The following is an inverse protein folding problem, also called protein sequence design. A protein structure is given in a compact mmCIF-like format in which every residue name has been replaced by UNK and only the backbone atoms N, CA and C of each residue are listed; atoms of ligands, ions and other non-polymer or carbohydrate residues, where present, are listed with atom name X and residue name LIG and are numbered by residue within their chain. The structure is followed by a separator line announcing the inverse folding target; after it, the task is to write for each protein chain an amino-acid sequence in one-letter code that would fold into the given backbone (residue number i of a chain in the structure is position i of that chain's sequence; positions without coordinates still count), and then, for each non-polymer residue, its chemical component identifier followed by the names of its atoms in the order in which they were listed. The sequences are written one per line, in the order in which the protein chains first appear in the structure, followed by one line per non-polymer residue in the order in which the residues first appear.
data_IF_450322686334
#
_entry.id   IF_450322686334
#
_cell.length_a   1.000
_cell.length_b   1.000
_cell.length_c   1.000
_cell.angle_alpha   90.00
_cell.angle_beta   90.00
_cell.angle_gamma   90.00
#
_symmetry.space_group_name_H-M   'P 1'
#
loop_
_entity.id
_entity.type
_entity.pdbx_description
1 polymer ?
#
# COMPACT_ATOMS: atom_id res chain seq x y z
N UNK A 1 15.54 18.09 -29.75
CA UNK A 1 14.01 17.52 -30.30
C UNK A 1 14.75 15.96 -30.81
N UNK A 2 13.59 14.83 -30.77
CA UNK A 2 13.90 13.27 -31.33
C UNK A 2 12.35 13.29 -31.00
N UNK A 3 12.03 12.58 -32.20
CA UNK A 3 10.53 12.75 -32.50
C UNK A 3 10.13 11.03 -31.95
N UNK A 4 9.09 10.97 -31.46
CA UNK A 4 8.22 9.77 -30.78
C UNK A 4 8.00 8.60 -31.89
N UNK A 5 8.67 8.14 -32.91
CA UNK A 5 9.04 7.14 -33.65
C UNK A 5 9.92 6.39 -33.80
N UNK A 6 10.71 6.13 -32.81
CA UNK A 6 11.73 4.98 -32.19
C UNK A 6 11.80 3.90 -31.01
N UNK A 7 10.33 4.33 -30.02
CA UNK A 7 10.66 3.72 -29.15
C UNK A 7 9.37 2.79 -29.12
N UNK A 8 9.50 1.77 -30.13
CA UNK A 8 8.31 0.76 -30.17
C UNK A 8 9.03 -0.97 -30.64
N UNK A 9 9.90 -1.15 -30.20
CA UNK A 9 10.45 -2.72 -29.76
C UNK A 9 10.46 -3.56 -28.43
N UNK A 10 9.86 -3.92 -27.92
CA UNK A 10 9.77 -4.66 -26.90
C UNK A 10 8.38 -5.09 -26.20
N UNK A 11 7.84 -6.14 -26.35
CA UNK A 11 6.38 -6.74 -25.75
C UNK A 11 5.49 -6.69 -27.14
N UNK A 12 5.54 -7.56 -28.27
CA UNK A 12 4.68 -8.27 -28.97
C UNK A 12 4.03 -9.98 -28.21
N UNK A 13 2.71 -9.82 -27.72
CA UNK A 13 2.46 -10.96 -27.32
C UNK A 13 1.38 -11.04 -28.95
N UNK A 14 1.15 -12.62 -29.74
CA UNK A 14 0.71 -12.06 -30.63
C UNK A 14 -0.66 -12.41 -30.08
N UNK A 15 -1.77 -11.81 -30.96
CA UNK A 15 -3.47 -12.08 -31.27
C UNK A 15 -4.70 -11.19 -31.21
N UNK A 16 -4.17 -10.10 -30.69
CA UNK A 16 -5.19 -9.06 -30.79
C UNK A 16 -4.98 -7.75 -31.86
N UNK A 17 -6.18 -7.25 -32.20
CA UNK A 17 -5.90 -6.20 -32.91
C UNK A 17 -6.02 -4.89 -32.26
N UNK A 18 -5.13 -3.71 -33.25
CA UNK A 18 -4.40 -2.61 -33.15
C UNK A 18 -5.12 -1.51 -32.16
N UNK A 19 -7.07 -1.64 -32.61
CA UNK A 19 -7.45 -0.71 -32.86
C UNK A 19 -7.90 -0.15 -31.26
N UNK A 20 -7.35 -1.03 -30.39
CA UNK A 20 -8.79 -0.91 -28.91
C UNK A 20 -7.64 -0.64 -27.96
N UNK A 21 -6.45 0.26 -27.98
CA UNK A 21 -5.09 0.98 -27.38
C UNK A 21 -4.91 2.42 -27.69
N UNK A 22 -5.08 2.99 -28.86
CA UNK A 22 -5.50 3.94 -28.64
C UNK A 22 -6.42 5.05 -28.41
N UNK A 23 -7.86 4.44 -28.14
CA UNK A 23 -9.30 4.80 -27.73
C UNK A 23 -9.23 5.19 -26.45
N UNK A 24 -8.39 4.27 -25.81
CA UNK A 24 -7.98 4.56 -24.15
C UNK A 24 -7.06 5.34 -23.37
N UNK A 25 -6.59 5.79 -24.74
CA UNK A 25 -5.41 7.09 -24.25
C UNK A 25 -6.12 7.92 -24.66
N UNK A 26 -6.85 8.84 -25.53
CA UNK A 26 -7.30 9.87 -26.28
C UNK A 26 -8.54 10.44 -24.82
N UNK A 27 -8.85 8.97 -24.30
CA UNK A 27 -10.51 9.56 -23.35
C UNK A 27 -9.40 10.13 -21.86
N UNK A 28 -8.16 9.49 -21.42
CA UNK A 28 -7.49 9.72 -20.48
C UNK A 28 -6.89 11.79 -20.61
N UNK A 29 -6.37 11.98 -22.06
CA UNK A 29 -5.78 13.30 -22.05
C UNK A 29 -7.16 14.34 -22.27
N UNK A 30 -8.61 14.23 -22.80
CA UNK A 30 -9.51 15.27 -22.95
C UNK A 30 -9.94 15.48 -21.35
N UNK A 31 -9.39 14.74 -19.99
CA UNK A 31 -9.90 15.55 -19.08
C UNK A 31 -9.23 16.74 -18.24
N UNK A 32 -8.14 16.64 -18.90
CA UNK A 32 -7.26 17.98 -18.18
C UNK A 32 -7.22 19.45 -19.18
N UNK A 33 -8.67 19.44 -20.04
CA UNK A 33 -8.32 20.80 -21.26
C UNK A 33 -9.91 21.44 -21.12
N UNK A 34 -10.59 21.60 -19.83
CA UNK A 34 -11.12 22.28 -19.14
C UNK A 34 -11.00 23.31 -17.78
N UNK A 35 -9.68 24.07 -17.90
CA UNK A 35 -9.27 25.09 -17.30
C UNK A 35 -8.82 26.22 -18.27
N UNK A 36 -9.49 26.94 -19.10
CA UNK A 36 -8.80 28.29 -18.87
C UNK A 36 -9.95 29.31 -19.73
N UNK A 37 -10.06 30.53 -19.06
CA UNK A 37 -11.08 31.75 -19.23
C UNK A 37 -10.27 32.48 -20.32
N UNK A 38 -11.34 33.30 -20.64
CA UNK A 38 -11.30 33.68 -21.98
C UNK A 38 -10.56 34.94 -22.25
N UNK A 39 -10.19 35.27 -23.78
CA UNK A 39 -9.85 36.00 -24.49
C UNK A 39 -8.44 37.57 -23.65
N UNK A 40 -7.84 37.14 -24.76
CA UNK A 40 -6.59 38.04 -24.55
C UNK A 40 -6.87 38.85 -25.67
N UNK A 41 -6.62 40.52 -25.38
CA UNK A 41 -6.80 41.53 -26.08
C UNK A 41 -5.94 41.74 -27.10
N UNK A 42 -6.33 42.41 -28.24
CA UNK A 42 -5.53 42.53 -29.37
C UNK A 42 -4.32 43.85 -28.81
N UNK A 43 -3.19 43.90 -29.49
CA UNK A 43 -2.27 44.39 -29.82
C UNK A 43 -2.39 46.07 -30.52
N UNK A 44 -2.40 47.05 -30.24
CA UNK A 44 -2.10 48.42 -31.59
C UNK A 44 -1.04 49.56 -30.81
N UNK A 45 -0.53 50.10 -31.84
CA UNK A 45 0.53 50.92 -31.75
C UNK A 45 0.69 52.24 -31.33
N UNK A 46 2.19 52.69 -30.98
CA UNK A 46 2.40 54.18 -30.42
C UNK A 46 2.01 54.63 -29.13
N UNK A 47 3.17 55.41 -28.57
CA UNK A 47 4.27 56.45 -28.98
C UNK A 47 5.27 56.32 -28.02
N UNK A 48 6.29 57.00 -28.89
CA UNK A 48 7.68 57.36 -27.67
C UNK A 48 7.67 58.83 -26.87
N UNK A 49 7.84 58.51 -25.63
CA UNK A 49 8.94 60.34 -25.48
C UNK A 49 8.96 60.32 -24.02
N UNK A 50 10.27 60.49 -23.00
CA UNK A 50 10.75 61.15 -22.46
C UNK A 50 9.80 61.54 -21.14
N UNK A 51 10.08 60.34 -19.93
CA UNK A 51 10.95 61.50 -18.51
C UNK A 51 11.31 60.70 -17.39
N UNK A 52 12.48 60.78 -16.66
CA UNK A 52 12.87 60.75 -15.46
C UNK A 52 11.88 60.91 -14.29
N UNK A 53 11.51 59.85 -13.56
CA UNK A 53 11.63 60.29 -12.02
C UNK A 53 11.47 58.79 -11.57
N UNK A 54 11.92 58.25 -10.16
CA UNK A 54 12.02 57.24 -9.21
C UNK A 54 10.37 57.88 -8.55
N UNK A 55 9.50 56.62 -8.37
CA UNK A 55 8.34 56.22 -7.54
C UNK A 55 8.88 54.99 -6.26
N UNK A 56 9.04 54.82 -5.56
CA UNK A 56 9.62 53.69 -4.39
C UNK A 56 7.63 53.22 -4.51
N UNK A 57 7.14 51.91 -4.76
CA UNK A 57 5.78 51.16 -4.51
C UNK A 57 6.39 50.14 -4.07
N UNK A 58 6.43 49.87 -2.60
CA UNK A 58 6.32 48.69 -2.04
C UNK A 58 5.26 48.41 -2.24
N UNK A 59 5.11 46.95 -2.68
CA UNK A 59 3.81 46.39 -2.66
C UNK A 59 3.90 44.81 -2.76
N UNK A 60 3.22 44.21 -1.25
CA UNK A 60 3.64 42.76 -1.31
C UNK A 60 2.97 42.05 -2.64
N UNK A 61 3.59 40.83 -3.02
CA UNK A 61 2.98 40.00 -3.92
C UNK A 61 3.00 38.34 -2.37
N UNK A 62 1.77 38.75 -2.23
CA UNK A 62 1.28 37.74 -1.23
C UNK A 62 1.56 36.00 -1.85
N UNK A 63 2.15 35.42 -0.92
CA UNK A 63 1.71 33.72 -1.03
C UNK A 63 1.22 33.61 -2.13
N UNK A 64 1.71 32.83 -3.24
CA UNK A 64 1.07 31.68 -3.54
C UNK A 64 0.96 30.26 -3.09
N UNK A 65 -0.55 30.16 -2.70
CA UNK A 65 -1.33 28.90 -1.91
C UNK A 65 -0.66 27.96 -2.41
N UNK A 66 0.15 27.24 -1.99
CA UNK A 66 0.63 25.65 -2.03
C UNK A 66 -0.57 24.83 -1.46
N UNK A 67 -1.99 25.01 -1.62
CA UNK A 67 -2.67 24.07 -1.56
C UNK A 67 -2.89 22.65 -2.26
N UNK A 68 -1.77 21.99 -1.18
CA UNK A 68 -1.95 20.65 -1.14
C UNK A 68 -3.31 20.20 -1.02
N UNK A 69 -4.15 20.12 -2.08
CA UNK A 69 -5.23 19.96 -1.74
C UNK A 69 -5.05 18.05 -1.99
N UNK A 70 -5.28 17.71 -0.20
CA UNK A 70 -5.41 16.49 0.12
C UNK A 70 -6.51 15.68 -0.57
N UNK A 71 -6.20 14.90 -1.71
CA UNK A 71 -7.04 14.67 -2.61
C UNK A 71 -8.00 13.93 -1.98
N UNK A 72 -9.14 14.47 -1.62
CA UNK A 72 -10.07 13.94 -1.43
C UNK A 72 -10.80 12.34 -1.98
N UNK A 73 -10.23 12.52 -3.44
CA UNK A 73 -10.34 11.68 -3.99
C UNK A 73 -9.51 10.27 -4.10
N UNK A 74 -8.85 10.34 -2.70
CA UNK A 74 -8.31 8.65 -2.58
C UNK A 74 -9.13 8.61 -1.19
N UNK A 75 -10.21 9.28 -0.32
CA UNK A 75 -10.27 8.66 1.06
C UNK A 75 -11.27 7.62 0.49
N UNK A 76 -11.65 6.58 1.39
CA UNK A 76 -12.16 5.14 1.18
C UNK A 76 -13.11 5.00 0.35
N UNK A 77 -14.31 5.74 1.11
CA UNK A 77 -15.58 6.08 0.58
C UNK A 77 -15.85 6.76 -1.15
N UNK A 78 -15.15 7.76 -0.81
CA UNK A 78 -15.37 8.31 -1.96
C UNK A 78 -14.18 7.20 -3.26
N UNK A 79 -13.33 6.67 -2.65
CA UNK A 79 -12.35 5.95 -4.05
C UNK A 79 -13.50 4.85 -4.42
N UNK A 80 -14.24 3.83 -3.21
CA UNK A 80 -14.72 2.75 -3.74
C UNK A 80 -16.17 3.44 -4.73
N UNK A 81 -16.60 5.06 -4.45
CA UNK A 81 -17.97 5.41 -5.18
C UNK A 81 -17.48 4.93 -6.84
N UNK A 82 -16.06 5.60 -7.07
CA UNK A 82 -15.35 5.63 -7.89
C UNK A 82 -15.00 4.27 -8.66
N UNK A 83 -14.63 3.52 -8.17
CA UNK A 83 -14.48 1.92 -8.56
C UNK A 83 -15.84 1.45 -9.39
N UNK A 84 -16.92 1.75 -8.62
CA UNK A 84 -18.15 1.08 -8.85
C UNK A 84 -18.55 1.85 -10.05
N UNK A 85 -17.42 2.57 -10.45
CA UNK A 85 -18.34 2.78 -11.91
C UNK A 85 -17.47 2.31 -13.06
N UNK A 86 -16.35 1.99 -12.88
CA UNK A 86 -15.05 0.91 -13.86
C UNK A 86 -15.87 -0.39 -13.63
N UNK A 87 -16.67 -0.17 -15.16
CA UNK A 87 -16.65 -1.83 -15.66
C UNK A 87 -15.98 -3.03 -15.24
N UNK A 88 -14.50 -3.01 -15.39
CA UNK A 88 -13.75 -4.39 -15.46
C UNK A 88 -14.17 -4.36 -13.45
N UNK A 89 -14.02 -3.74 -12.95
CA UNK A 89 -13.72 -3.77 -11.33
C UNK A 89 -14.99 -4.69 -10.85
N UNK A 90 -16.21 -4.16 -11.49
CA UNK A 90 -17.88 -4.73 -11.13
C UNK A 90 -17.95 -5.76 -11.78
N UNK A 91 -17.10 -6.00 -13.43
CA UNK A 91 -17.24 -7.71 -13.76
C UNK A 91 -15.99 -8.85 -13.03
N UNK A 92 -15.48 -8.40 -12.54
CA UNK A 92 -14.48 -9.33 -11.51
C UNK A 92 -14.87 -9.51 -10.29
N UNK A 93 -15.96 -8.40 -9.50
CA UNK A 93 -16.95 -8.43 -8.38
C UNK A 93 -17.91 -9.29 -8.78
N UNK A 94 -18.54 -9.59 -9.52
CA UNK A 94 -19.66 -10.38 -10.35
C UNK A 94 -19.25 -11.60 -10.28
N UNK A 95 -17.78 -12.00 -11.24
CA UNK A 95 -17.12 -13.48 -11.22
C UNK A 95 -16.79 -13.86 -9.58
N UNK A 96 -16.67 -12.93 -8.51
CA UNK A 96 -16.58 -13.90 -7.29
C UNK A 96 -17.52 -13.93 -6.74
N UNK A 97 -18.21 -12.98 -6.96
CA UNK A 97 -19.76 -12.82 -6.06
C UNK A 97 -20.77 -14.60 -6.72
N UNK A 98 -20.40 -14.67 -7.84
CA UNK A 98 -20.71 -16.14 -8.52
C UNK A 98 -20.39 -16.90 -7.97
N UNK A 99 -18.73 -16.92 -8.16
CA UNK A 99 -17.85 -18.38 -7.49
C UNK A 99 -18.02 -18.85 -6.33
N UNK A 100 -18.55 -17.39 -5.35
CA UNK A 100 -18.28 -17.69 -3.99
C UNK A 100 -19.95 -17.89 -3.52
N UNK A 101 -20.56 -17.85 -4.08
CA UNK A 101 -22.60 -17.66 -3.85
C UNK A 101 -22.73 -18.62 -2.70
N UNK A 102 -21.85 -20.03 -2.35
CA UNK A 102 -22.77 -20.79 -1.63
C UNK A 102 -21.25 -21.18 -0.92
N UNK A 103 -20.14 -20.19 -0.69
CA UNK A 103 -18.62 -20.77 0.05
C UNK A 103 -19.56 -20.11 1.70
N UNK A 104 -18.54 -21.31 2.04
CA UNK A 104 -18.68 -21.57 4.02
C UNK A 104 -17.53 -21.15 4.27
N UNK A 105 -17.01 -20.70 5.25
CA UNK A 105 -15.91 -19.44 5.73
C UNK A 105 -14.87 -20.86 5.69
N UNK A 106 -15.33 -21.78 5.93
CA UNK A 106 -14.23 -22.25 7.15
C UNK A 106 -13.75 -22.38 8.48
N UNK A 107 -12.20 -22.62 8.20
CA UNK A 107 -11.60 -22.46 9.30
C UNK A 107 -11.76 -21.00 9.66
N UNK A 108 -11.32 -20.23 10.91
CA UNK A 108 -11.22 -18.64 11.48
C UNK A 108 -9.80 -18.68 11.79
N UNK A 109 -8.73 -18.08 11.55
CA UNK A 109 -7.66 -17.89 12.43
C UNK A 109 -6.35 -16.97 11.68
N UNK A 110 -5.12 -16.80 12.35
CA UNK A 110 -3.66 -16.72 11.60
C UNK A 110 -3.43 -17.52 10.81
N UNK A 111 -3.63 -19.04 10.51
CA UNK A 111 -3.18 -19.79 10.35
C UNK A 111 -3.95 -20.99 9.72
N UNK A 112 -4.83 -20.35 8.70
CA UNK A 112 -6.26 -21.11 7.99
C UNK A 112 -5.27 -21.49 6.68
N UNK A 113 -6.11 -22.59 6.11
CA UNK A 113 -5.85 -22.94 5.09
C UNK A 113 -5.25 -21.79 3.80
N UNK A 114 -4.64 -22.20 2.77
CA UNK A 114 -3.99 -20.87 2.08
C UNK A 114 -3.49 -19.33 2.38
N UNK A 115 -3.14 -19.31 3.72
CA UNK A 115 -2.22 -18.49 4.35
C UNK A 115 -1.13 -18.89 4.59
N UNK A 116 -0.09 -18.34 3.62
CA UNK A 116 1.49 -18.73 3.77
C UNK A 116 2.36 -17.74 4.99
N UNK A 117 3.32 -18.43 5.69
CA UNK A 117 3.37 -17.51 7.24
C UNK A 117 5.11 -17.99 7.34
N UNK A 118 5.71 -18.15 6.07
CA UNK A 118 7.43 -18.74 6.14
C UNK A 118 7.96 -18.95 4.85
N UNK A 119 9.10 -18.45 4.48
CA UNK A 119 9.97 -18.30 3.35
C UNK A 119 10.53 -19.53 3.10
N UNK A 120 10.87 -20.33 2.40
CA UNK A 120 11.30 -21.90 2.22
C UNK A 120 12.13 -21.23 1.70
N UNK A 121 13.42 -21.37 2.31
CA UNK A 121 15.12 -21.48 2.54
C UNK A 121 15.46 -22.41 3.75
N UNK A 122 16.78 -22.68 3.23
CA UNK A 122 17.85 -23.29 4.00
C UNK A 122 19.13 -22.16 4.46
N UNK A 123 18.94 -21.01 4.18
CA UNK A 123 19.79 -19.85 4.79
C UNK A 123 18.95 -19.13 5.67
N UNK A 124 20.01 -19.05 6.54
CA UNK A 124 19.66 -17.78 7.65
C UNK A 124 19.08 -16.58 7.78
N UNK A 125 18.20 -16.61 6.58
CA UNK A 125 17.28 -15.45 6.29
C UNK A 125 15.75 -15.11 7.24
N UNK A 126 15.77 -14.05 6.96
CA UNK A 126 14.30 -13.77 7.90
C UNK A 126 13.34 -12.22 6.62
N UNK A 127 12.17 -12.25 6.97
CA UNK A 127 11.84 -11.08 6.46
C UNK A 127 11.08 -10.66 7.50
N UNK A 128 11.72 -8.94 7.52
CA UNK A 128 10.92 -8.04 8.37
C UNK A 128 9.82 -7.45 7.71
N UNK A 129 8.12 -7.53 8.75
CA UNK A 129 7.45 -7.05 7.97
C UNK A 129 6.27 -6.36 8.39
N UNK A 130 6.11 -4.81 8.13
CA UNK A 130 5.82 -3.77 9.57
C UNK A 130 4.01 -3.49 8.79
N UNK A 131 3.05 -3.53 9.64
CA UNK A 131 1.98 -3.29 9.11
C UNK A 131 1.52 -2.02 9.56
N UNK A 132 1.26 -1.18 8.78
CA UNK A 132 0.51 0.32 9.36
C UNK A 132 -0.46 0.16 8.89
N UNK A 133 -1.75 0.26 10.23
CA UNK A 133 -2.70 0.16 10.41
C UNK A 133 -3.47 1.83 10.02
N UNK A 134 -4.70 2.06 9.88
CA UNK A 134 -5.52 3.48 9.42
C UNK A 134 -6.42 3.69 10.58
N UNK A 135 -6.77 5.01 10.93
CA UNK A 135 -7.75 5.38 11.36
C UNK A 135 -7.80 5.54 13.22
N UNK A 136 -9.08 5.21 14.10
CA UNK A 136 -8.85 5.48 15.32
C UNK A 136 -7.66 4.58 16.33
N UNK A 137 -7.16 3.90 15.46
CA UNK A 137 -6.40 2.84 16.46
C UNK A 137 -5.07 3.27 16.17
N UNK A 138 -4.50 4.18 15.64
CA UNK A 138 -3.17 4.60 14.83
C UNK A 138 -3.19 4.95 13.64
N UNK A 139 -2.32 5.93 13.31
CA UNK A 139 -2.23 6.30 11.79
C UNK A 139 -1.09 7.27 11.83
N UNK A 140 0.13 7.22 12.77
CA UNK A 140 1.12 7.61 13.23
C UNK A 140 2.32 7.02 11.96
N UNK A 141 3.26 7.48 11.81
CA UNK A 141 4.49 6.86 11.15
C UNK A 141 5.65 7.15 11.96
N UNK A 142 6.42 5.78 12.10
CA UNK A 142 7.83 5.99 12.99
C UNK A 142 8.54 5.87 11.86
N UNK A 143 9.23 7.63 12.25
CA UNK A 143 9.89 7.66 11.04
C UNK A 143 11.55 7.62 11.56
N UNK A 144 11.42 7.41 12.63
CA UNK A 144 12.75 6.79 13.36
C UNK A 144 13.34 5.39 13.19
N UNK A 145 12.71 4.44 13.01
CA UNK A 145 12.59 3.04 12.57
C UNK A 145 12.64 2.92 11.02
N UNK A 146 12.24 3.82 9.97
CA UNK A 146 12.01 3.63 8.71
C UNK A 146 13.53 3.91 8.59
N UNK A 147 13.75 5.16 9.00
CA UNK A 147 15.32 5.78 9.05
C UNK A 147 16.31 5.03 9.37
N UNK A 148 15.85 4.04 10.61
CA UNK A 148 16.96 2.98 10.84
C UNK A 148 17.20 2.05 9.63
N UNK A 149 15.88 1.47 9.38
CA UNK A 149 16.44 0.29 8.13
C UNK A 149 16.87 0.76 7.00
N UNK A 150 16.68 2.21 6.45
CA UNK A 150 17.47 2.62 5.59
C UNK A 150 18.96 3.06 5.97
N UNK A 151 19.21 3.64 6.87
CA UNK A 151 21.07 3.50 7.66
C UNK A 151 21.40 2.09 7.42
N UNK A 152 20.78 1.14 7.96
CA UNK A 152 21.42 -0.33 8.11
C UNK A 152 21.10 -0.61 6.74
N UNK A 153 20.49 -0.48 5.81
CA UNK A 153 20.62 -1.13 4.31
C UNK A 153 19.69 -2.38 4.64
N UNK A 154 18.78 -2.43 5.29
CA UNK A 154 17.52 -3.41 5.65
C UNK A 154 16.02 -3.87 5.02
N UNK A 155 16.43 -4.61 4.05
CA UNK A 155 15.41 -4.56 3.19
C UNK A 155 14.30 -5.11 4.09
N UNK A 156 12.68 -4.31 3.62
CA UNK A 156 11.46 -5.00 4.90
C UNK A 156 10.31 -4.82 3.51
N UNK A 157 9.53 -5.60 4.16
CA UNK A 157 8.12 -5.62 3.16
C UNK A 157 6.78 -4.43 4.31
N UNK A 158 6.00 -3.83 3.65
CA UNK A 158 5.30 -2.74 4.13
C UNK A 158 4.19 -2.74 4.18
N UNK A 159 3.12 -3.46 5.00
CA UNK A 159 1.55 -4.15 4.60
C UNK A 159 0.88 -2.65 5.25
N UNK A 160 0.25 -2.05 4.19
CA UNK A 160 -0.54 -0.49 4.59
C UNK A 160 -1.93 -0.30 4.11
N UNK A 161 -3.17 -0.07 4.47
CA UNK A 161 -4.63 0.12 4.51
C UNK A 161 -4.33 1.06 4.02
N UNK A 162 -5.52 1.15 3.10
CA UNK A 162 -6.12 2.12 2.57
C UNK A 162 -6.72 3.14 3.68
N UNK A 163 -6.85 3.44 5.04
CA UNK A 163 -7.08 4.18 5.58
C UNK A 163 -5.72 4.76 6.02
N UNK A 164 -4.88 4.40 6.30
CA UNK A 164 -3.63 5.11 6.45
C UNK A 164 -2.28 5.48 5.18
N UNK A 165 -2.51 5.18 4.19
CA UNK A 165 -2.48 5.82 2.81
C UNK A 165 -2.93 6.84 2.83
N UNK A 166 -4.37 7.01 2.90
CA UNK A 166 -5.34 8.34 2.74
C UNK A 166 -4.50 9.38 4.57
N UNK A 167 -4.54 8.79 5.14
CA UNK A 167 -3.65 9.83 6.06
C UNK A 167 -2.34 10.23 5.86
N UNK A 168 -1.47 9.71 5.30
CA UNK A 168 -0.04 9.40 5.17
C UNK A 168 0.78 10.21 3.86
N UNK A 169 -0.66 10.08 2.61
CA UNK A 169 -0.21 10.31 1.03
C UNK A 169 1.09 10.36 0.62
N UNK A 170 1.83 11.40 0.95
CA UNK A 170 3.15 12.29 0.96
C UNK A 170 4.12 11.46 1.35
N UNK A 171 3.70 10.39 2.66
CA UNK A 171 5.16 9.38 3.25
C UNK A 171 4.54 8.35 2.23
N UNK A 172 4.10 8.19 2.15
CA UNK A 172 3.38 6.50 1.24
C UNK A 172 4.04 6.72 -0.16
N UNK A 173 4.05 7.81 -0.77
CA UNK A 173 4.96 8.06 -2.48
C UNK A 173 5.68 8.11 -1.86
N UNK A 174 6.51 8.28 -0.91
CA UNK A 174 8.06 8.51 -0.41
C UNK A 174 8.69 7.27 -0.50
N UNK A 175 8.14 5.96 0.59
CA UNK A 175 7.68 4.97 1.07
C UNK A 175 7.87 3.50 -0.57
N UNK A 176 6.84 4.40 -1.34
CA UNK A 176 6.57 3.30 -2.49
C UNK A 176 7.97 3.76 -3.92
N UNK A 177 8.28 4.59 -3.55
CA UNK A 177 9.44 4.58 -4.30
C UNK A 177 10.74 4.16 -3.89
N UNK A 178 11.05 3.92 -2.71
CA UNK A 178 12.35 3.64 -2.29
C UNK A 178 12.34 1.71 -2.26
N UNK A 179 13.71 1.76 -3.05
CA UNK A 179 13.75 0.39 -3.26
C UNK A 179 14.20 -1.06 -1.79
N UNK A 180 14.22 -0.15 -1.19
CA UNK A 180 14.90 -1.02 0.07
C UNK A 180 13.65 -1.43 0.80
N UNK A 181 12.19 -1.05 0.44
CA UNK A 181 10.49 -1.77 0.59
C UNK A 181 9.73 -2.13 -0.34
N UNK A 182 9.25 -3.49 0.31
CA UNK A 182 8.19 -3.70 -0.47
C UNK A 182 6.61 -2.85 -0.47
N UNK A 183 6.04 -2.63 -0.87
CA UNK A 183 4.64 -2.05 -0.23
C UNK A 183 3.44 -3.08 -0.93
N UNK A 184 3.04 -3.31 0.11
CA UNK A 184 1.58 -4.78 0.40
C UNK A 184 0.52 -4.20 0.60
N UNK A 185 -0.42 -5.06 0.94
CA UNK A 185 -2.17 -4.88 0.54
C UNK A 185 -2.30 -4.89 1.95
N UNK A 186 -2.90 -4.11 3.36
CA UNK A 186 -3.21 -4.47 4.17
C UNK A 186 -5.11 -4.38 4.42
N UNK A 187 -5.06 -4.60 3.28
CA UNK A 187 -7.11 -4.00 3.37
C UNK A 187 -6.98 -2.29 3.44
N UNK A 188 -8.49 -2.20 2.83
CA UNK A 188 -8.65 -0.70 2.42
C UNK A 188 -9.13 -0.28 4.03
N UNK A 189 -10.43 -0.69 4.90
CA UNK A 189 -10.77 -0.24 5.91
C UNK A 189 -10.07 -0.83 7.10
N UNK A 190 -9.58 -1.76 7.29
CA UNK A 190 -8.79 -2.48 7.98
C UNK A 190 -9.95 -3.06 8.82
N UNK A 191 -10.22 -3.79 8.24
CA UNK A 191 -11.69 -5.02 8.36
C UNK A 191 -10.72 -6.37 8.47
N UNK A 192 -10.69 -6.89 9.56
CA UNK A 192 -10.78 -8.68 9.05
C UNK A 192 -11.51 -9.11 8.12
N UNK A 193 -11.10 -10.19 7.14
CA UNK A 193 -11.77 -10.59 5.97
C UNK A 193 -12.19 -11.86 6.21
N UNK A 194 -13.56 -11.92 6.46
CA UNK A 194 -14.45 -12.91 7.07
C UNK A 194 -16.03 -13.03 6.13
N UNK A 195 -16.13 -13.65 5.47
CA UNK A 195 -17.29 -13.87 4.93
C UNK A 195 -18.43 -14.25 5.23
N UNK A 196 -18.76 -14.06 6.74
CA UNK A 196 -19.84 -14.03 7.88
C UNK A 196 -19.58 -13.35 8.46
N UNK A 197 -18.86 -12.36 8.89
CA UNK A 197 -18.72 -11.30 9.89
C UNK A 197 -17.52 -11.77 10.99
N UNK A 198 -17.32 -12.31 11.22
CA UNK A 198 -15.91 -12.95 12.47
C UNK A 198 -15.64 -11.83 12.57
N UNK A 199 -14.83 -11.64 13.92
CA UNK A 199 -14.35 -10.13 14.41
C UNK A 199 -13.13 -10.64 15.56
N UNK A 200 -12.04 -9.83 15.55
CA UNK A 200 -11.03 -10.23 16.42
C UNK A 200 -10.76 -9.18 16.67
N UNK A 201 -10.46 -8.94 17.88
CA UNK A 201 -9.22 -7.89 19.00
C UNK A 201 -10.61 -6.65 19.07
N UNK A 202 -11.92 -6.67 19.11
CA UNK A 202 -12.85 -5.85 18.63
C UNK A 202 -13.04 -4.85 17.37
N UNK A 203 -12.24 -5.54 16.28
CA UNK A 203 -12.21 -4.94 15.24
C UNK A 203 -13.05 -6.07 13.96
N UNK A 204 -14.36 -5.41 13.80
CA UNK A 204 -15.25 -5.93 13.17
C UNK A 204 -15.21 -6.38 11.42
N UNK A 205 -14.43 -7.82 10.98
CA UNK A 205 -14.47 -8.03 10.53
C UNK A 205 -15.44 -7.83 8.81
N UNK A 206 -15.36 -7.96 7.88
CA UNK A 206 -16.16 -7.73 6.63
C UNK A 206 -17.71 -8.84 6.91
N UNK A 207 -18.90 -8.40 6.60
CA UNK A 207 -19.60 -9.31 6.55
C UNK A 207 -20.46 -10.09 6.05
N UNK A 208 -19.72 -10.21 4.61
CA UNK A 208 -20.17 -11.00 3.55
C UNK A 208 -18.83 -11.06 2.15
N UNK A 209 -19.17 -11.99 1.14
CA UNK A 209 -18.06 -12.15 0.24
C UNK A 209 -17.70 -10.61 -0.74
N UNK A 210 -19.28 -9.90 -0.60
CA UNK A 210 -19.09 -8.64 -1.71
C UNK A 210 -17.91 -7.52 -0.51
N UNK A 211 -18.04 -7.61 0.25
CA UNK A 211 -17.35 -6.83 1.28
C UNK A 211 -15.91 -7.13 1.75
N UNK A 212 -15.94 -8.37 1.65
CA UNK A 212 -14.43 -9.11 1.43
C UNK A 212 -13.79 -8.85 0.22
N UNK A 213 -14.73 -9.10 -0.81
CA UNK A 213 -13.65 -8.75 -1.99
C UNK A 213 -13.47 -6.95 -2.08
N UNK A 214 -14.20 -5.83 -1.61
CA UNK A 214 -13.86 -4.80 -1.74
C UNK A 214 -12.27 -4.34 -0.87
N UNK A 215 -12.39 -5.11 0.75
CA UNK A 215 -11.43 -5.00 1.47
C UNK A 215 -9.99 -5.23 1.02
N UNK A 216 -10.28 -6.29 -0.29
CA UNK A 216 -8.74 -6.68 -1.09
C UNK A 216 -8.80 -5.81 -1.71
N UNK A 217 -9.51 -5.84 -2.80
CA UNK A 217 -9.34 -5.87 -4.32
C UNK A 217 -9.04 -4.07 -4.36
N UNK A 218 -9.78 -3.46 -3.90
CA UNK A 218 -10.38 -2.15 -3.77
C UNK A 218 -8.65 -1.17 -3.37
N UNK A 219 -7.95 -2.07 -2.38
CA UNK A 219 -6.57 -1.29 -1.84
C UNK A 219 -5.86 -1.82 -3.03
N UNK A 220 -5.90 -2.68 -3.15
CA UNK A 220 -4.80 -3.17 -4.60
C UNK A 220 -4.95 -2.29 -5.45
N UNK A 221 -6.02 -1.68 -6.40
CA UNK A 221 -6.16 -0.85 -7.06
C UNK A 221 -5.77 0.44 -6.70
N UNK A 222 -5.91 0.79 -5.50
CA UNK A 222 -5.49 1.87 -5.34
C UNK A 222 -4.24 2.06 -4.73
N UNK A 223 -3.49 1.06 -4.33
CA UNK A 223 -1.91 0.68 -4.19
C UNK A 223 -1.17 1.13 -6.00
N UNK A 224 -1.94 0.11 -6.72
CA UNK A 224 -1.67 -0.04 -8.30
C UNK A 224 -1.80 1.89 -8.83
N UNK A 225 -2.88 2.20 -8.62
CA UNK A 225 -3.16 3.28 -8.91
C UNK A 225 -2.54 4.31 -8.34
N UNK A 226 -1.94 4.38 -7.25
CA UNK A 226 -0.63 5.53 -6.71
C UNK A 226 0.91 5.21 -6.99
N UNK A 227 1.47 4.06 -7.59
CA UNK A 227 2.17 3.51 -7.31
C UNK A 227 2.99 2.68 -8.90
N UNK A 228 1.79 2.28 -9.59
CA UNK A 228 1.92 1.64 -10.68
C UNK A 228 2.39 -0.05 -10.73
N UNK A 229 2.40 -0.14 -9.07
CA UNK A 229 2.59 -1.36 -9.06
C UNK A 229 1.46 -2.14 -8.40
N UNK A 230 1.09 -3.29 -8.84
CA UNK A 230 -0.16 -4.07 -7.88
C UNK A 230 0.86 -5.00 -6.98
N UNK A 231 0.22 -4.76 -5.94
CA UNK A 231 0.63 -5.85 -4.67
C UNK A 231 0.29 -7.45 -4.94
N UNK A 232 1.53 -8.19 -4.37
CA UNK A 232 1.80 -9.73 -4.91
C UNK A 232 1.00 -10.10 -3.45
N UNK A 233 1.40 -9.75 -1.73
CA UNK A 233 0.84 -9.97 -1.01
C UNK A 233 -0.65 -9.18 -0.35
N UNK A 234 -1.52 -9.99 0.36
CA UNK A 234 -2.39 -9.18 0.97
C UNK A 234 -2.07 -9.78 2.43
N UNK A 235 -1.99 -9.26 3.70
CA UNK A 235 -2.21 -9.26 5.43
C UNK A 235 -3.57 -8.71 5.47
N UNK A 236 -4.66 -9.91 6.09
CA UNK A 236 -5.69 -9.53 6.80
C UNK A 236 -5.48 -8.37 8.07
N UNK A 237 -6.60 -7.47 7.78
CA UNK A 237 -6.56 -6.78 9.57
C UNK A 237 -6.02 -8.13 10.72
N UNK A 238 -5.68 -7.37 11.77
CA UNK A 238 -5.59 -8.88 13.18
C UNK A 238 -4.91 -9.75 12.72
N UNK A 239 -4.19 -10.23 11.33
CA UNK A 239 -4.16 -11.35 10.52
C UNK A 239 -5.47 -12.15 10.77
N UNK A 240 -6.34 -12.46 11.25
CA UNK A 240 -7.45 -13.16 10.90
C UNK A 240 -7.98 -13.38 9.78
N UNK A 241 -8.23 -14.31 8.89
CA UNK A 241 -8.95 -14.72 8.17
C UNK A 241 -10.08 -15.78 8.01
N UNK A 242 -10.85 -15.86 7.19
CA UNK A 242 -11.31 -17.00 6.48
C UNK A 242 -10.42 -18.22 5.49
N UNK A 243 -11.10 -19.22 5.58
CA UNK A 243 -10.39 -20.21 4.49
C UNK A 243 -10.71 -19.49 2.72
N UNK A 244 -12.58 -19.08 2.99
CA UNK A 244 -12.85 -18.80 2.16
C UNK A 244 -12.46 -17.31 1.46
N UNK A 245 -12.37 -16.34 2.18
CA UNK A 245 -11.32 -15.14 2.26
C UNK A 245 -10.09 -15.39 1.41
N UNK A 246 -9.22 -16.69 1.79
CA UNK A 246 -7.37 -17.14 1.12
C UNK A 246 -7.88 -17.55 -0.10
N UNK A 247 -9.20 -18.16 -0.61
CA UNK A 247 -9.64 -18.50 -1.89
C UNK A 247 -9.94 -17.29 -2.68
N UNK A 248 -10.58 -16.54 -1.86
CA UNK A 248 -10.95 -15.13 -2.83
C UNK A 248 -9.85 -14.57 -2.89
N UNK A 249 -9.15 -13.75 -2.25
CA UNK A 249 -7.39 -13.80 -2.14
C UNK A 249 -7.03 -14.50 -3.38
N UNK A 250 -6.83 -15.45 -3.36
CA UNK A 250 -6.15 -16.40 -4.37
C UNK A 250 -6.57 -16.46 -6.03
N UNK A 251 -8.09 -15.90 -5.79
CA UNK A 251 -8.95 -15.70 -7.53
C UNK A 251 -8.63 -14.41 -8.00
N UNK A 252 -7.96 -13.70 -7.07
CA UNK A 252 -7.75 -12.12 -7.49
C UNK A 252 -6.55 -12.05 -7.84
N UNK A 253 -5.53 -13.41 -7.57
CA UNK A 253 -3.82 -13.33 -7.86
C UNK A 253 -2.78 -12.61 -6.96
N UNK A 254 -3.41 -12.32 -5.66
CA UNK A 254 -2.59 -12.07 -4.27
C UNK A 254 -2.99 -13.56 -3.36
N UNK A 255 -1.41 -13.68 -2.66
CA UNK A 255 -1.17 -14.47 -1.72
C UNK A 255 -1.51 -13.82 -0.35
N UNK A 256 -2.48 -14.58 0.67
CA UNK A 256 -2.49 -14.02 1.93
C UNK A 256 -1.19 -14.33 2.41
N UNK A 257 -1.03 -13.38 3.20
CA UNK A 257 0.47 -13.52 4.65
C UNK A 257 0.28 -13.26 5.53
N UNK A 258 0.52 -14.38 6.62
CA UNK A 258 0.46 -14.17 7.92
C UNK A 258 1.86 -13.96 8.82
N UNK A 259 2.34 -14.45 9.75
CA UNK A 259 4.07 -14.41 10.26
C UNK A 259 4.20 -15.65 10.48
N UNK A 260 5.30 -15.88 11.19
CA UNK A 260 6.04 -17.19 11.89
C UNK A 260 6.42 -16.89 13.28
N UNK A 261 6.93 -15.63 13.41
CA UNK A 261 7.11 -14.99 14.62
C UNK A 261 6.55 -13.44 14.83
N UNK A 262 5.17 -13.61 16.14
CA UNK A 262 4.67 -12.56 16.71
C UNK A 262 5.52 -11.90 17.90
N UNK A 263 6.03 -10.36 17.19
CA UNK A 263 6.65 -9.71 18.28
C UNK A 263 6.23 -9.19 19.33
N UNK A 264 4.98 -9.05 19.42
CA UNK A 264 4.48 -8.26 20.18
C UNK A 264 3.86 -7.15 20.19
N UNK A 265 4.72 -6.13 19.76
CA UNK A 265 4.75 -4.97 19.67
C UNK A 265 2.95 -4.35 19.48
N UNK A 266 2.37 -4.96 18.69
CA UNK A 266 1.07 -4.37 18.53
C UNK A 266 -0.01 -3.86 19.89
N UNK A 267 0.37 -4.32 20.81
CA UNK A 267 0.43 -4.08 22.27
C UNK A 267 0.41 -3.14 22.64
N UNK A 268 -0.07 -1.71 23.12
CA UNK A 268 0.35 -0.24 23.34
C UNK A 268 1.73 -0.42 24.75
N UNK A 269 2.94 0.21 24.39
CA UNK A 269 3.73 0.23 25.65
C UNK A 269 4.40 -0.62 25.98
N UNK A 270 4.48 -2.21 25.08
CA UNK A 270 4.98 -3.44 25.12
C UNK A 270 6.60 -3.46 25.70
N UNK A 271 7.08 -3.48 27.08
CA UNK A 271 8.06 -3.60 27.53
C UNK A 271 9.51 -3.82 26.51
N UNK A 272 10.36 -3.10 25.82
CA UNK A 272 11.48 -3.56 24.94
C UNK A 272 12.02 -5.06 25.19
N UNK A 273 12.18 -5.14 26.60
CA UNK A 273 12.55 -6.80 26.48
C UNK A 273 12.47 -7.69 26.39
N UNK A 274 10.41 -7.71 26.34
CA UNK A 274 9.50 -8.37 25.80
C UNK A 274 9.71 -8.49 24.26
N UNK A 275 9.84 -7.74 23.96
CA UNK A 275 9.55 -7.59 22.64
C UNK A 275 10.84 -8.33 21.90
N UNK A 276 12.19 -7.86 22.35
CA UNK A 276 13.34 -9.05 22.14
C UNK A 276 13.04 -9.94 22.48
N UNK A 277 12.83 -10.08 23.49
CA UNK A 277 12.49 -11.85 23.78
C UNK A 277 11.75 -12.43 22.95
N UNK A 278 10.52 -11.92 22.79
CA UNK A 278 9.63 -12.93 21.38
C UNK A 278 10.43 -12.65 20.22
N UNK A 279 11.04 -12.50 19.50
CA UNK A 279 11.73 -11.97 18.41
C UNK A 279 12.58 -12.94 18.67
N UNK A 280 14.15 -12.93 19.57
CA UNK A 280 14.74 -13.38 19.62
C UNK A 280 14.74 -15.00 19.81
N UNK A 281 13.73 -15.03 20.79
CA UNK A 281 13.79 -16.95 20.79
C UNK A 281 13.32 -17.00 19.77
N UNK A 282 12.22 -16.87 18.69
CA UNK A 282 11.64 -17.39 18.04
C UNK A 282 11.92 -17.59 16.78
N UNK A 283 12.73 -17.28 16.35
CA UNK A 283 13.42 -16.98 14.80
C UNK A 283 14.24 -18.25 14.54
N UNK A 284 13.78 -18.13 13.13
CA UNK A 284 14.35 -19.68 12.56
C UNK A 284 14.71 -19.02 11.08
N UNK A 285 15.78 -20.00 10.46
CA UNK A 285 16.13 -20.08 8.51
C UNK A 285 14.29 -19.60 8.25
N UNK A 286 13.88 -18.34 7.40
CA UNK A 286 12.95 -18.14 6.74
C UNK A 286 11.61 -17.38 7.71
N UNK A 287 12.06 -17.01 8.78
CA UNK A 287 11.08 -16.40 9.22
C UNK A 287 10.61 -15.73 9.22
N UNK A 288 8.96 -14.99 8.90
CA UNK A 288 8.36 -13.84 8.77
C UNK A 288 8.23 -13.36 10.37
N UNK A 289 8.88 -11.97 10.67
CA UNK A 289 8.43 -11.34 11.63
C UNK A 289 7.28 -10.19 11.20
N UNK A 290 6.40 -10.12 12.46
CA UNK A 290 5.50 -9.14 12.13
C UNK A 290 5.50 -8.19 12.92
N UNK A 291 5.83 -6.98 12.57
CA UNK A 291 5.48 -5.70 13.48
C UNK A 291 4.83 -4.29 13.00
N UNK A 292 5.19 -3.17 13.83
CA UNK A 292 3.84 -2.67 13.23
C UNK A 292 4.85 -0.83 13.47
N UNK A 293 4.66 0.18 12.29
CA UNK A 293 5.05 1.18 12.25
C UNK A 293 4.21 2.40 12.17
N UNK A 294 3.22 2.44 12.33
CA UNK A 294 1.61 3.45 12.31
C UNK A 294 1.69 4.21 14.21
N UNK A 295 2.55 3.51 14.69
CA UNK A 295 2.86 3.71 16.27
C UNK A 295 3.80 4.58 16.93
N UNK A 296 4.67 5.74 16.34
CA UNK A 296 5.77 6.13 16.58
C UNK A 296 6.06 6.52 18.16
N UNK A 297 4.95 6.64 19.07
CA UNK A 297 4.80 6.70 20.49
C UNK A 297 5.14 5.10 21.40
N UNK A 298 5.00 4.34 20.41
CA UNK A 298 5.49 2.94 21.04
C UNK A 298 7.05 2.32 20.94
N UNK A 299 7.29 1.25 21.66
CA UNK A 299 8.48 0.73 22.05
C UNK A 299 9.34 -0.23 20.29
N UNK A 300 8.63 0.03 19.45
CA UNK A 300 9.03 -0.71 17.96
C UNK A 300 10.19 -0.43 17.48
N UNK A 301 10.49 0.96 17.46
CA UNK A 301 11.64 1.12 16.60
C UNK A 301 13.11 0.70 17.96
N UNK A 302 13.03 1.16 19.12
CA UNK A 302 13.70 0.81 20.80
C UNK A 302 13.96 -0.49 20.24
N UNK A 303 13.21 -1.53 20.49
CA UNK A 303 13.35 -3.21 20.47
C UNK A 303 14.09 -3.38 19.15
N UNK A 304 13.73 -2.84 17.59
CA UNK A 304 14.65 -3.41 16.96
C UNK A 304 15.73 -2.50 16.58
N UNK A 305 16.26 -1.74 17.51
CA UNK A 305 17.64 -1.27 17.05
C UNK A 305 18.12 -2.36 18.05
N UNK A 306 17.89 -2.86 19.23
CA UNK A 306 18.51 -4.18 19.91
C UNK A 306 18.07 -5.62 19.23
N UNK A 307 17.30 -5.51 18.86
CA UNK A 307 16.85 -6.90 18.07
C UNK A 307 18.18 -7.24 16.92
N UNK A 308 18.27 -6.71 15.95
CA UNK A 308 18.70 -6.62 14.61
C UNK A 308 20.73 -7.17 14.75
N UNK A 309 21.47 -6.04 15.69
CA UNK A 309 22.49 -6.47 15.88
C UNK A 309 22.84 -7.99 16.10
N UNK A 310 21.89 -8.52 17.38
CA UNK A 310 22.09 -9.97 17.82
C UNK A 310 21.74 -10.51 16.92
N UNK A 311 20.29 -10.35 15.82
CA UNK A 311 20.71 -11.25 14.84
C UNK A 311 21.28 -11.19 13.33
N UNK A 312 21.73 -10.15 13.11
CA UNK A 312 23.37 -10.12 12.29
C UNK A 312 24.23 -10.66 13.18
N UNK A 313 24.53 -10.77 13.99
CA UNK A 313 25.62 -11.87 14.79
C UNK A 313 25.67 -13.08 14.94
N UNK A 314 24.08 -13.79 14.43
CA UNK A 314 24.01 -15.00 14.46
C UNK A 314 23.88 -15.00 13.12
N UNK A 315 24.55 -14.41 12.29
CA UNK A 315 24.37 -14.94 10.70
C UNK A 315 23.28 -14.36 10.16
N UNK A 316 22.14 -13.99 10.73
CA UNK A 316 20.99 -13.80 10.01
C UNK A 316 20.95 -12.43 9.20
N UNK A 317 20.65 -12.54 7.99
CA UNK A 317 20.25 -12.02 6.56
C UNK A 317 18.80 -11.55 6.17
N UNK A 318 18.74 -10.40 6.02
CA UNK A 318 17.10 -9.85 5.70
C UNK A 318 16.48 -9.84 4.18
N UNK A 319 15.12 -9.86 4.42
CA UNK A 319 14.79 -9.91 2.51
C UNK A 319 13.52 -9.42 3.00
N UNK A 320 13.41 -8.91 1.45
CA UNK A 320 11.33 -8.68 0.84
C UNK A 320 10.88 -9.80 0.72
N UNK A 321 9.39 -10.01 0.72
CA UNK A 321 9.09 -11.43 0.34
C UNK A 321 9.02 -11.55 -0.95
N UNK A 322 8.68 -10.60 -1.71
CA UNK A 322 9.11 -11.49 -3.32
C UNK A 322 10.29 -11.76 -3.90
N UNK A 323 11.43 -11.37 -2.94
CA UNK A 323 12.58 -12.14 -3.23
C UNK A 323 12.81 -13.71 -3.11
N UNK A 324 11.94 -14.50 -2.40
CA UNK A 324 12.36 -15.95 -1.95
C UNK A 324 10.52 -16.65 -2.37
N UNK A 325 10.68 -17.72 -2.85
CA UNK A 325 9.71 -18.79 -2.95
C UNK A 325 8.96 -18.63 -1.27
N UNK A 326 7.84 -18.57 -1.47
CA UNK A 326 6.70 -19.12 0.01
C UNK A 326 6.77 -20.42 -0.21
N UNK A 327 5.98 -20.98 0.85
CA UNK A 327 5.48 -22.54 1.11
C UNK A 327 4.46 -23.02 0.28
N UNK A 328 3.67 -21.70 0.15
CA UNK A 328 2.28 -22.37 -0.87
C UNK A 328 1.77 -23.52 -0.02
N UNK A 329 0.58 -23.02 0.93
CA UNK A 329 0.02 -23.49 2.13
C UNK A 329 -1.53 -24.15 1.04
#
# INVERSE_FOLDING_TARGET
MLTVSQAVSIFKMPGQPVLLQEKKLGDFLNFNRNISIADSLNFSKQDTTSMRSLVIFTLLFLTGNLILAQPADLKNDYFLRQLYKDQSYNTQKDLVLKEFAHVVPGSWGEFVKGVDEDIVTNKKLLALTFDACGGPRGSGYDAELINYLRKEKIPATLFVTGKWIDANYNTFLELSKDTLFEIENHGLNHQPCSVDGESEYGIKGTPDVPDAFDEIEANERKIQFITGRRPKFYRSATAYTDEACAKIARQLDVTVISFDVLSGDAVPFTKIPVIEKSVLSNVKPGALIIMHFNHPEWNTFESLEKIIPVLKKQGYSFSKLETYPLKGK
#
